data_IF_811676710001
#
_entry.id   IF_811676710001
#
_cell.length_a   1.000
_cell.length_b   1.000
_cell.length_c   1.000
_cell.angle_alpha   90.00
_cell.angle_beta   90.00
_cell.angle_gamma   90.00
#
_symmetry.space_group_name_H-M   'P 1'
#
loop_
_entity.id
_entity.type
_entity.pdbx_description
1 polymer ?
#
# COMPACT_ATOMS: atom_id res chain seq x y z
N UNK A 1 19.68 14.72 -13.88
CA UNK A 1 18.56 14.47 -12.53
C UNK A 1 18.86 13.69 -11.95
N UNK A 2 19.05 13.79 -10.02
CA UNK A 2 19.36 12.64 -10.14
C UNK A 2 17.64 11.63 -9.79
N UNK A 3 17.56 10.46 -9.74
CA UNK A 3 17.13 9.13 -10.05
C UNK A 3 16.91 8.43 -8.66
N UNK A 4 15.58 8.06 -7.86
CA UNK A 4 15.80 7.77 -6.72
C UNK A 4 15.47 5.91 -7.17
N UNK A 5 15.66 5.06 -5.91
CA UNK A 5 14.88 3.73 -6.29
C UNK A 5 14.30 3.73 -4.73
N UNK A 6 12.59 3.26 -4.98
CA UNK A 6 12.10 2.69 -3.73
C UNK A 6 11.73 1.56 -4.13
N UNK A 7 11.98 0.46 -2.79
CA UNK A 7 12.41 -0.74 -2.61
C UNK A 7 10.91 -1.43 -1.82
N UNK A 8 10.11 -1.99 -2.32
CA UNK A 8 8.73 -2.43 -1.66
C UNK A 8 7.78 -1.44 -2.26
N UNK A 9 6.52 -1.85 -2.06
CA UNK A 9 5.03 -1.42 -2.41
C UNK A 9 4.20 -1.92 -1.88
N UNK A 10 4.76 -2.30 -0.54
CA UNK A 10 3.46 -2.17 1.32
C UNK A 10 3.27 -0.60 1.25
N UNK A 11 2.47 -0.72 2.52
CA UNK A 11 2.38 0.14 3.46
C UNK A 11 3.22 1.68 3.65
N UNK A 12 4.38 1.14 3.09
CA UNK A 12 5.43 2.33 3.13
C UNK A 12 5.70 3.01 2.10
N UNK A 13 5.66 2.06 0.84
CA UNK A 13 6.08 2.17 -0.74
C UNK A 13 4.87 3.05 -1.37
N UNK A 14 3.59 2.41 -1.28
CA UNK A 14 2.91 3.60 -1.99
C UNK A 14 2.62 4.50 -1.57
N UNK A 15 2.68 5.82 -0.42
CA UNK A 15 2.72 6.96 -0.08
C UNK A 15 3.75 7.30 -0.56
N UNK A 16 5.37 6.65 -0.95
CA UNK A 16 6.36 7.12 -1.58
C UNK A 16 6.44 7.11 -3.05
N UNK A 17 6.07 6.37 -3.05
CA UNK A 17 5.56 5.93 -4.93
C UNK A 17 4.30 7.19 -5.40
N UNK A 18 3.75 8.06 -4.68
CA UNK A 18 2.69 8.36 -5.03
C UNK A 18 3.33 10.37 -4.54
N UNK A 19 4.02 10.33 -3.33
CA UNK A 19 4.79 11.43 -3.06
C UNK A 19 5.87 12.11 -4.16
N UNK A 20 6.44 10.84 -4.49
CA UNK A 20 7.52 11.07 -5.51
C UNK A 20 6.78 11.29 -7.05
N UNK A 21 5.81 10.34 -7.41
CA UNK A 21 4.97 11.06 -8.56
C UNK A 21 4.03 11.83 -8.31
N UNK A 22 3.37 12.73 -7.83
CA UNK A 22 2.54 14.58 -7.32
C UNK A 22 4.03 15.28 -7.18
N UNK A 23 5.11 15.30 -6.95
CA UNK A 23 6.37 16.40 -6.88
C UNK A 23 7.09 15.68 -8.34
N UNK A 24 6.58 15.43 -8.87
CA UNK A 24 7.55 15.18 -10.56
C UNK A 24 9.23 14.24 -9.89
N UNK A 25 9.00 13.75 -8.67
CA UNK A 25 10.68 13.85 -8.50
C UNK A 25 10.77 11.99 -9.47
N UNK A 26 12.14 12.38 -9.96
CA UNK A 26 12.21 10.88 -10.63
C UNK A 26 12.42 9.69 -10.08
N UNK A 27 11.87 8.53 -10.44
CA UNK A 27 11.96 7.23 -9.23
C UNK A 27 11.72 6.06 -10.16
N UNK A 28 12.56 4.90 -9.84
CA UNK A 28 11.46 3.91 -10.07
C UNK A 28 10.89 2.73 -8.90
N UNK A 29 10.69 2.38 -8.68
CA UNK A 29 9.79 1.51 -8.09
C UNK A 29 9.83 -0.09 -8.03
N UNK A 30 10.27 -1.14 -7.26
CA UNK A 30 9.85 -2.61 -7.50
C UNK A 30 9.65 -2.70 -6.14
N UNK A 31 8.59 -3.68 -6.65
CA UNK A 31 7.78 -4.89 -5.96
C UNK A 31 8.29 -6.47 -6.13
N UNK A 32 8.82 -7.23 -4.62
CA UNK A 32 9.19 -8.55 -5.12
C UNK A 32 8.07 -9.88 -5.16
N UNK A 33 6.61 -8.84 -5.02
CA UNK A 33 5.61 -9.86 -4.98
C UNK A 33 4.64 -9.22 -6.77
N UNK A 34 3.62 -9.96 -6.72
CA UNK A 34 2.89 -10.01 -8.35
C UNK A 34 2.00 -8.88 -7.96
N UNK A 35 1.70 -8.21 -6.55
CA UNK A 35 1.15 -7.09 -6.32
C UNK A 35 1.22 -6.47 -4.96
N UNK A 36 0.76 -5.60 -4.57
CA UNK A 36 0.76 -4.00 -3.78
C UNK A 36 0.71 -5.18 -2.21
N UNK A 37 1.15 -4.56 -1.19
CA UNK A 37 0.61 -4.69 0.17
C UNK A 37 1.45 -5.30 1.03
N UNK A 38 2.36 -5.97 0.51
CA UNK A 38 3.37 -6.10 1.64
C UNK A 38 3.19 -7.15 2.39
N UNK A 39 3.31 -6.97 4.04
CA UNK A 39 3.18 -8.08 4.63
C UNK A 39 1.32 -8.21 4.87
N UNK A 40 0.51 -7.59 4.44
CA UNK A 40 -0.95 -7.68 3.67
C UNK A 40 -1.22 -8.36 3.25
N UNK A 41 -0.30 -8.29 2.31
CA UNK A 41 -0.77 -9.47 0.82
C UNK A 41 -0.20 -10.69 1.52
N UNK A 42 -1.20 -11.69 1.20
CA UNK A 42 -1.09 -13.36 1.79
C UNK A 42 -0.24 -14.17 1.02
N UNK A 43 -0.15 -13.58 -0.20
CA UNK A 43 1.20 -14.49 -1.18
C UNK A 43 2.68 -13.91 -0.57
N UNK A 44 2.54 -12.81 0.53
CA UNK A 44 3.77 -12.44 1.16
C UNK A 44 4.61 -13.49 1.83
N UNK A 45 5.88 -13.98 1.70
CA UNK A 45 6.36 -15.18 2.29
C UNK A 45 6.84 -14.59 4.39
N UNK A 46 5.91 -13.28 4.66
CA UNK A 46 6.26 -12.38 5.71
C UNK A 46 5.07 -11.60 5.67
N UNK A 47 3.71 -12.46 5.29
CA UNK A 47 2.51 -11.93 5.53
C UNK A 47 2.05 -12.34 6.67
N UNK A 48 0.89 -11.54 7.65
CA UNK A 48 0.45 -11.76 8.67
C UNK A 48 -0.44 -12.97 8.53
N UNK A 49 -0.80 -13.69 10.17
CA UNK A 49 -1.51 -14.42 10.31
C UNK A 49 -3.00 -13.96 9.70
N UNK A 50 -3.90 -15.00 8.76
CA UNK A 50 -5.09 -14.80 8.97
C UNK A 50 -6.32 -14.29 9.49
N UNK A 51 -6.32 -14.33 10.70
CA UNK A 51 -6.68 -13.54 11.71
C UNK A 51 -6.79 -12.66 12.38
N UNK A 52 -5.06 -12.19 11.53
CA UNK A 52 -4.86 -10.75 12.44
C UNK A 52 -5.59 -9.56 11.85
N UNK A 53 -5.79 -8.34 13.15
CA UNK A 53 -6.63 -7.36 12.46
C UNK A 53 -5.53 -5.92 13.37
N UNK A 54 -5.80 -4.69 12.62
CA UNK A 54 -5.35 -3.85 13.14
C UNK A 54 -5.19 -3.17 14.79
N UNK A 55 -4.42 -3.19 15.38
CA UNK A 55 -4.66 -2.45 16.42
C UNK A 55 -4.83 -1.45 16.84
N UNK A 56 -4.29 -0.46 15.77
CA UNK A 56 -5.16 1.42 15.90
C UNK A 56 -6.67 1.13 14.82
N UNK A 57 -7.34 2.24 15.18
CA UNK A 57 -8.48 2.13 14.86
C UNK A 57 -8.39 2.62 13.01
N UNK A 58 -9.26 2.70 11.91
CA UNK A 58 -9.24 2.81 10.53
C UNK A 58 -9.07 4.76 10.39
N UNK A 59 -9.37 5.35 11.50
CA UNK A 59 -8.99 6.85 11.30
C UNK A 59 -7.81 6.88 11.14
N UNK A 60 -6.93 6.28 12.47
CA UNK A 60 -5.52 6.49 12.93
C UNK A 60 -4.41 5.99 12.23
N UNK A 61 -4.95 4.51 11.33
CA UNK A 61 -4.23 4.01 10.05
C UNK A 61 -4.52 4.39 8.83
N UNK A 62 -5.72 5.31 8.51
CA UNK A 62 -5.34 5.32 6.55
C UNK A 62 -4.44 6.41 6.71
N UNK A 63 -4.12 6.38 5.35
CA UNK A 63 -3.41 7.79 4.57
C UNK A 63 -4.41 8.97 4.75
N UNK A 64 -4.31 9.93 4.61
CA UNK A 64 -4.86 11.40 4.70
C UNK A 64 -5.58 11.76 3.73
N UNK A 65 -5.09 10.93 2.42
CA UNK A 65 -5.83 11.41 0.88
C UNK A 65 -6.54 10.23 0.37
N UNK A 66 -6.95 8.96 1.43
CA UNK A 66 -7.70 8.26 1.11
C UNK A 66 -9.01 7.57 2.11
N UNK A 67 -9.91 7.90 2.11
CA UNK A 67 -10.63 7.18 3.60
C UNK A 67 -11.08 5.98 3.27
N UNK A 68 -11.67 5.58 3.96
CA UNK A 68 -11.65 3.67 4.46
C UNK A 68 -13.41 3.87 3.56
N UNK A 69 -13.71 2.85 3.06
CA UNK A 69 -15.08 2.76 3.24
C UNK A 69 -16.27 2.69 4.22
N UNK A 70 -17.00 3.50 3.98
CA UNK A 70 -17.95 3.13 4.92
C UNK A 70 -18.69 1.94 5.43
N UNK A 71 -19.18 2.09 7.01
CA UNK A 71 -19.45 0.76 7.46
C UNK A 71 -18.53 -0.36 7.67
N UNK A 72 -17.41 -0.06 7.40
CA UNK A 72 -15.98 -0.60 7.76
C UNK A 72 -16.12 -1.17 9.59
N UNK A 73 -15.20 -1.74 10.47
CA UNK A 73 -15.39 -1.98 11.33
C UNK A 73 -13.96 -1.10 11.49
N UNK A 74 -14.34 -0.75 13.26
CA UNK A 74 -13.03 0.37 13.57
C UNK A 74 -11.68 -0.57 13.30
N UNK A 75 -11.68 -1.54 13.89
CA UNK A 75 -10.15 -2.64 13.87
C UNK A 75 -10.43 -3.37 12.66
N UNK A 76 -9.62 -3.13 11.18
CA UNK A 76 -10.22 -3.59 9.89
C UNK A 76 -8.93 -5.09 10.18
N UNK A 77 -10.00 -6.08 9.55
CA UNK A 77 -8.99 -7.48 9.14
C UNK A 77 -7.85 -7.29 8.45
N UNK A 78 -6.90 -8.21 8.05
CA UNK A 78 -5.92 -8.57 7.58
C UNK A 78 -6.30 -8.25 6.00
N UNK A 79 -7.42 -8.85 5.20
CA UNK A 79 -7.80 -8.65 3.90
C UNK A 79 -8.72 -6.99 4.19
N UNK A 80 -9.15 -6.67 4.67
CA UNK A 80 -9.60 -5.46 5.22
C UNK A 80 -8.04 -4.49 4.57
N UNK A 81 -7.13 -4.74 5.29
CA UNK A 81 -6.35 -3.80 5.03
C UNK A 81 -5.48 -4.08 4.18
N UNK A 82 -5.19 -5.22 3.34
CA UNK A 82 -5.07 -5.20 1.59
C UNK A 82 -5.84 -4.65 1.29
N UNK A 83 -7.14 -4.48 0.93
CA UNK A 83 -8.70 -4.52 0.03
C UNK A 83 -7.50 -2.79 0.11
N UNK A 84 -7.67 -1.98 1.19
CA UNK A 84 -7.69 -0.57 0.78
C UNK A 84 -5.81 -0.43 0.31
N UNK A 85 -4.96 -0.94 0.79
CA UNK A 85 -4.00 -0.93 -0.18
C UNK A 85 -3.70 -0.68 -1.29
N UNK A 86 -4.67 -1.79 -1.88
CA UNK A 86 -4.91 -2.39 -2.61
C UNK A 86 -6.22 -0.98 -3.84
N UNK A 87 -6.88 -0.43 -3.27
CA UNK A 87 -7.41 0.74 -3.63
C UNK A 87 -6.99 1.38 -3.85
N UNK A 88 -5.85 1.93 -2.92
CA UNK A 88 -4.82 3.28 -2.96
C UNK A 88 -4.19 3.26 -3.66
N UNK A 89 -3.44 2.35 -4.27
CA UNK A 89 -3.31 2.26 -5.57
C UNK A 89 -3.78 2.48 -6.62
N UNK A 90 -4.84 1.91 -7.17
CA UNK A 90 -5.76 1.93 -7.92
C UNK A 90 -6.44 3.67 -8.25
N UNK A 91 -7.02 4.17 -6.89
CA UNK A 91 -7.31 5.43 -7.01
C UNK A 91 -6.40 6.37 -7.26
N UNK A 92 -4.89 6.12 -6.86
CA UNK A 92 -3.99 7.04 -7.60
C UNK A 92 -3.21 6.42 -8.59
N UNK A 93 -3.33 5.94 -9.28
CA UNK A 93 -3.03 4.78 -10.81
C UNK A 93 -1.08 4.93 -10.55
N UNK A 94 -1.22 3.71 -8.94
CA UNK A 94 0.22 3.41 -9.02
C UNK A 94 0.88 2.16 -9.55
N UNK A 95 -0.08 1.03 -9.63
CA UNK A 95 0.23 0.18 -10.46
C UNK A 95 1.28 0.44 -11.60
N UNK A 96 0.88 1.49 -12.40
CA UNK A 96 1.72 1.36 -13.78
C UNK A 96 3.04 2.21 -13.37
N UNK A 97 3.37 2.67 -12.10
CA UNK A 97 4.38 3.05 -11.58
C UNK A 97 5.20 1.88 -11.06
N UNK A 98 5.06 0.85 -11.07
CA UNK A 98 5.54 -0.09 -9.89
C UNK A 98 6.08 -1.27 -10.72
N UNK A 99 7.28 -1.72 -10.55
CA UNK A 99 7.78 -3.18 -11.60
C UNK A 99 7.67 -4.25 -10.48
N UNK A 100 6.51 -5.20 -10.72
CA UNK A 100 6.37 -6.04 -10.12
C UNK A 100 6.65 -7.51 -10.66
N UNK A 101 7.40 -8.28 -9.89
CA UNK A 101 7.37 -9.73 -10.48
C UNK A 101 6.64 -11.00 -10.66
#
# INVERSE_FOLDING_TARGET
MKRYCIIGAGASGLPAVKAFADNGIAFDCFEALADVGGIWNPESPHSVYGSTHLNSSEKLTRYIDLWFPEGLPYYLSCQQAEDYLRSYAREFGLYDKISFN
#
